data_IF_509447324106
#
_entry.id   IF_509447324106
#
_cell.length_a   1.000
_cell.length_b   1.000
_cell.length_c   1.000
_cell.angle_alpha   90.00
_cell.angle_beta   90.00
_cell.angle_gamma   90.00
#
_symmetry.space_group_name_H-M   'P 1'
#
loop_
_entity.id
_entity.type
_entity.pdbx_description
1 polymer ?
#
# COMPACT_ATOMS: atom_id res chain seq x y z
N UNK A 1 32.66 21.68 -3.95
CA UNK A 1 33.38 20.29 -3.32
C UNK A 1 34.44 20.17 -4.12
N UNK A 2 35.56 19.49 -3.78
CA UNK A 2 36.33 18.78 -4.53
C UNK A 2 35.94 17.70 -5.49
N UNK A 3 35.90 17.16 -6.79
CA UNK A 3 35.93 16.04 -7.27
C UNK A 3 35.84 14.76 -6.56
N UNK A 4 36.65 14.71 -6.12
CA UNK A 4 36.41 13.16 -5.39
C UNK A 4 35.45 13.26 -3.92
N UNK A 5 35.01 14.16 -3.12
CA UNK A 5 34.11 14.68 -2.21
C UNK A 5 32.52 14.15 -3.60
N UNK A 6 32.21 14.46 -4.42
CA UNK A 6 31.94 14.02 -5.37
C UNK A 6 31.35 12.74 -5.73
N UNK A 7 32.50 11.79 -5.92
CA UNK A 7 32.65 10.71 -6.50
C UNK A 7 32.05 9.85 -5.04
N UNK A 8 32.45 10.28 -3.84
CA UNK A 8 32.25 9.52 -2.72
C UNK A 8 30.78 9.38 -2.60
N UNK A 9 30.15 10.48 -2.95
CA UNK A 9 28.14 10.49 -2.65
C UNK A 9 28.16 9.28 -3.83
N UNK A 10 28.39 9.84 -4.69
CA UNK A 10 28.01 9.58 -6.09
C UNK A 10 28.12 7.69 -5.95
N UNK A 11 29.12 7.41 -5.39
CA UNK A 11 29.91 5.99 -5.00
C UNK A 11 28.36 5.31 -4.07
N UNK A 12 28.27 5.98 -2.97
CA UNK A 12 27.07 5.83 -1.63
C UNK A 12 25.80 5.98 -2.28
N UNK A 13 25.17 6.39 -2.93
CA UNK A 13 24.00 6.98 -3.66
C UNK A 13 23.97 5.30 -4.52
N UNK A 14 25.07 4.74 -5.50
CA UNK A 14 24.98 3.68 -6.18
C UNK A 14 24.83 2.59 -5.67
N UNK A 15 25.54 2.21 -4.16
CA UNK A 15 25.68 1.17 -3.63
C UNK A 15 23.91 0.65 -3.10
N UNK A 16 23.53 2.45 -2.56
CA UNK A 16 22.08 2.05 -2.06
C UNK A 16 21.24 1.85 -3.04
N UNK A 17 21.42 2.05 -4.34
CA UNK A 17 20.38 2.10 -5.29
C UNK A 17 20.77 0.27 -5.79
N UNK A 18 21.59 -0.05 -5.84
CA UNK A 18 22.24 -0.99 -6.49
C UNK A 18 21.71 -2.57 -4.83
N UNK A 19 21.26 -1.96 -3.78
CA UNK A 19 21.14 -2.86 -2.57
C UNK A 19 19.11 -2.91 -3.14
N UNK A 20 18.93 -1.99 -3.44
CA UNK A 20 16.99 -1.76 -4.17
C UNK A 20 17.34 -2.47 -5.24
N UNK A 21 17.39 -1.72 -6.44
CA UNK A 21 17.36 -2.10 -7.50
C UNK A 21 17.57 -3.98 -8.06
N UNK A 22 18.69 -4.65 -7.87
CA UNK A 22 18.76 -5.67 -7.77
C UNK A 22 18.24 -6.99 -7.47
N UNK A 23 17.15 -7.03 -6.38
CA UNK A 23 16.47 -8.09 -5.92
C UNK A 23 15.22 -7.68 -7.21
N UNK A 24 14.94 -6.66 -7.42
CA UNK A 24 13.68 -6.22 -8.53
C UNK A 24 14.38 -6.48 -9.53
N UNK A 25 15.25 -6.13 -10.18
CA UNK A 25 16.12 -7.12 -11.24
C UNK A 25 15.93 -7.74 -11.75
N UNK A 26 16.41 -8.82 -10.49
CA UNK A 26 16.50 -9.95 -10.99
C UNK A 26 15.35 -10.95 -11.18
N UNK A 27 14.01 -10.47 -10.52
CA UNK A 27 12.99 -10.69 -10.73
C UNK A 27 12.77 -10.37 -12.02
N UNK A 28 12.96 -9.19 -12.65
CA UNK A 28 12.85 -8.25 -13.78
C UNK A 28 13.48 -9.34 -15.07
N UNK A 29 14.36 -9.68 -14.92
CA UNK A 29 15.01 -10.39 -16.05
C UNK A 29 14.54 -11.50 -16.11
N UNK A 30 14.58 -12.22 -15.04
CA UNK A 30 13.85 -13.94 -15.26
C UNK A 30 12.58 -14.17 -16.29
N UNK A 31 12.61 -13.14 -16.94
CA UNK A 31 10.99 -12.97 -18.24
C UNK A 31 11.49 -13.36 -19.18
N UNK A 32 13.10 -12.94 -19.17
CA UNK A 32 13.93 -13.28 -20.43
C UNK A 32 14.75 -14.48 -20.50
N UNK A 33 14.60 -15.03 -19.65
CA UNK A 33 15.01 -16.58 -19.93
C UNK A 33 14.20 -17.49 -19.24
N UNK A 34 12.55 -17.81 -19.94
CA UNK A 34 11.56 -18.13 -18.82
C UNK A 34 11.97 -19.86 -19.55
N UNK A 35 11.53 -20.27 -18.32
CA UNK A 35 11.80 -21.99 -18.27
C UNK A 35 10.68 -22.57 -18.96
N UNK A 36 10.86 -23.12 -20.15
CA UNK A 36 9.64 -24.12 -21.41
C UNK A 36 8.88 -24.90 -20.54
N UNK A 37 9.34 -25.63 -19.60
CA UNK A 37 8.36 -26.68 -18.88
C UNK A 37 7.69 -25.87 -18.18
N UNK A 38 7.89 -25.15 -17.22
CA UNK A 38 7.13 -23.86 -16.19
C UNK A 38 6.43 -23.12 -17.21
N UNK A 39 6.13 -22.31 -17.95
CA UNK A 39 5.42 -21.90 -18.44
C UNK A 39 4.23 -22.44 -19.15
N UNK A 40 4.59 -23.87 -19.76
CA UNK A 40 3.93 -24.77 -20.53
C UNK A 40 3.09 -25.42 -19.02
N UNK A 41 2.99 -25.73 -18.33
CA UNK A 41 2.67 -26.14 -17.33
C UNK A 41 1.31 -25.44 -16.81
N UNK A 42 1.89 -23.98 -16.38
CA UNK A 42 1.03 -22.96 -16.02
C UNK A 42 -0.40 -22.71 -16.88
N UNK A 43 0.09 -22.43 -18.17
CA UNK A 43 -0.34 -22.14 -19.39
C UNK A 43 -1.19 -23.33 -19.24
N UNK A 44 -1.14 -24.52 -19.17
CA UNK A 44 -2.14 -25.71 -19.28
C UNK A 44 -3.20 -25.80 -17.61
N UNK A 45 -2.69 -25.54 -17.03
CA UNK A 45 -3.60 -25.96 -15.78
C UNK A 45 -4.14 -24.41 -14.89
N UNK A 46 -3.42 -23.70 -14.30
CA UNK A 46 -4.64 -22.00 -13.67
C UNK A 46 -3.85 -21.35 -14.53
N UNK A 47 -3.23 -20.66 -15.43
CA UNK A 47 -2.48 -19.24 -15.63
C UNK A 47 -3.49 -18.59 -16.29
N UNK A 48 -4.46 -18.44 -17.10
CA UNK A 48 -5.26 -17.70 -17.88
C UNK A 48 -6.47 -17.65 -16.84
N UNK A 49 -6.92 -18.46 -15.70
CA UNK A 49 -8.16 -18.31 -14.62
C UNK A 49 -7.26 -17.09 -13.52
N UNK A 50 -5.86 -17.40 -13.39
CA UNK A 50 -5.20 -16.51 -12.49
C UNK A 50 -5.34 -15.23 -12.77
N UNK A 51 -4.63 -14.85 -14.53
CA UNK A 51 -5.06 -14.04 -14.74
C UNK A 51 -5.73 -13.13 -14.63
N UNK A 52 -7.05 -13.76 -15.07
CA UNK A 52 -8.36 -13.26 -15.07
C UNK A 52 -9.33 -12.90 -14.23
N UNK A 53 -8.65 -13.75 -12.82
CA UNK A 53 -9.01 -13.28 -11.68
C UNK A 53 -8.58 -12.11 -10.84
N UNK A 54 -6.88 -12.10 -11.62
CA UNK A 54 -6.54 -10.74 -11.32
C UNK A 54 -6.65 -9.48 -11.86
N UNK A 55 -6.91 -9.64 -12.93
CA UNK A 55 -7.38 -8.27 -13.83
C UNK A 55 -9.29 -8.46 -12.96
N UNK A 56 -9.75 -9.39 -12.75
CA UNK A 56 -11.42 -9.20 -12.18
C UNK A 56 -11.02 -8.08 -11.09
N UNK A 57 -10.05 -8.94 -10.18
CA UNK A 57 -10.47 -8.31 -8.49
C UNK A 57 -9.88 -6.95 -8.87
N UNK A 58 -8.60 -6.53 -9.42
CA UNK A 58 -8.65 -5.28 -9.48
C UNK A 58 -8.87 -4.16 -9.94
N UNK A 59 -9.69 -4.57 -11.28
CA UNK A 59 -10.53 -3.46 -11.72
C UNK A 59 -11.82 -3.36 -10.53
N UNK A 60 -12.62 -4.57 -10.03
CA UNK A 60 -13.88 -4.43 -9.55
C UNK A 60 -13.54 -3.76 -7.90
N UNK A 61 -12.55 -4.07 -7.08
CA UNK A 61 -11.33 -3.64 -5.86
C UNK A 61 -10.95 -1.88 -6.43
N UNK A 62 -10.79 -1.41 -7.17
CA UNK A 62 -10.74 -0.23 -7.68
C UNK A 62 -12.02 0.76 -8.04
N UNK A 63 -12.74 0.47 -8.65
CA UNK A 63 -13.76 0.81 -9.08
C UNK A 63 -14.73 0.94 -8.02
N UNK A 64 -14.90 -0.09 -6.59
CA UNK A 64 -15.39 0.23 -5.77
C UNK A 64 -15.19 1.01 -4.36
N UNK A 65 -14.05 0.68 -4.46
CA UNK A 65 -12.54 1.80 -3.51
C UNK A 65 -13.12 2.95 -4.04
N UNK A 66 -13.04 3.58 -5.67
CA UNK A 66 -13.14 5.33 -5.84
C UNK A 66 -14.48 5.39 -5.46
N UNK A 67 -15.70 4.69 -5.88
CA UNK A 67 -17.27 4.89 -5.40
C UNK A 67 -17.40 5.14 -4.00
N UNK A 68 -16.79 4.36 -3.10
CA UNK A 68 -17.10 4.13 -1.76
C UNK A 68 -16.17 5.81 -1.24
N UNK A 69 -15.11 5.74 -1.25
CA UNK A 69 -14.07 6.35 -0.88
C UNK A 69 -13.93 8.00 -1.13
N UNK A 70 -14.48 8.19 -3.03
CA UNK A 70 -14.59 9.47 -3.18
C UNK A 70 -16.27 9.79 -2.82
N UNK A 71 -17.32 8.86 -2.83
CA UNK A 71 -18.38 9.00 -2.08
C UNK A 71 -18.23 9.98 -0.65
N UNK A 72 -17.72 9.58 -0.28
CA UNK A 72 -17.69 9.50 1.41
C UNK A 72 -16.61 11.09 1.35
N UNK A 73 -15.90 11.06 0.59
CA UNK A 73 -15.20 12.34 0.40
C UNK A 73 -15.89 13.56 0.37
N UNK A 74 -16.52 13.45 -1.09
CA UNK A 74 -17.95 13.98 -1.43
C UNK A 74 -18.62 14.94 -0.25
N UNK A 75 -19.48 13.78 0.39
CA UNK A 75 -20.31 13.51 1.53
C UNK A 75 -19.96 14.29 2.75
N UNK A 76 -18.47 14.21 3.13
CA UNK A 76 -18.00 15.27 4.54
C UNK A 76 -17.65 16.10 3.72
N UNK A 77 -16.83 16.50 3.07
CA UNK A 77 -16.08 17.76 2.68
C UNK A 77 -17.11 18.79 1.97
N UNK A 78 -18.14 18.42 1.64
CA UNK A 78 -19.17 19.13 0.71
C UNK A 78 -20.28 19.73 1.70
N UNK A 79 -20.84 18.84 2.91
CA UNK A 79 -21.93 18.99 3.58
C UNK A 79 -21.60 19.04 4.97
N UNK A 80 -22.50 19.53 5.74
CA UNK A 80 -22.62 19.56 7.28
C UNK A 80 -23.77 19.02 7.77
N UNK A 81 -23.49 17.78 8.63
CA UNK A 81 -24.61 17.10 9.35
C UNK A 81 -24.15 16.31 10.37
N UNK A 82 -25.21 15.96 11.01
CA UNK A 82 -24.85 15.34 12.91
C UNK A 82 -23.62 14.84 13.11
N UNK A 83 -22.33 15.01 13.44
CA UNK A 83 -21.45 14.00 13.71
C UNK A 83 -20.40 14.15 12.77
N UNK A 84 -20.62 14.99 11.49
CA UNK A 84 -19.52 15.19 10.13
C UNK A 84 -18.22 15.37 11.12
N UNK A 85 -17.86 16.13 11.69
CA UNK A 85 -16.43 16.16 11.95
C UNK A 85 -16.04 14.85 12.72
N UNK A 86 -16.66 14.03 13.61
CA UNK A 86 -15.77 12.81 13.78
C UNK A 86 -16.17 12.15 12.72
N UNK A 87 -16.71 12.02 11.61
CA UNK A 87 -16.76 11.15 10.25
C UNK A 87 -15.29 11.20 9.96
N UNK A 88 -14.92 12.75 9.80
CA UNK A 88 -13.95 12.88 8.97
C UNK A 88 -13.08 12.77 9.53
N UNK A 89 -12.59 11.63 10.65
CA UNK A 89 -11.38 11.02 10.82
C UNK A 89 -11.76 9.83 11.05
N UNK A 90 -12.92 9.63 12.12
CA UNK A 90 -13.36 8.09 12.25
C UNK A 90 -13.34 6.53 10.82
N UNK A 91 -13.46 7.81 9.11
CA UNK A 91 -13.61 7.09 8.27
C UNK A 91 -12.39 6.48 7.95
N UNK A 92 -10.97 7.05 8.62
CA UNK A 92 -9.46 6.73 8.83
C UNK A 92 -9.46 5.20 9.13
N UNK A 93 -9.91 5.30 10.29
CA UNK A 93 -9.90 4.03 11.44
C UNK A 93 -9.20 2.62 10.72
N UNK A 94 -10.08 2.42 9.72
CA UNK A 94 -9.78 0.86 8.78
C UNK A 94 -8.78 1.21 8.37
N UNK A 95 -7.59 1.93 8.34
CA UNK A 95 -6.19 1.50 8.14
C UNK A 95 -5.24 1.19 9.36
N UNK A 96 -6.32 1.44 10.43
CA UNK A 96 -5.38 0.23 11.22
C UNK A 96 -5.37 -1.03 11.72
N UNK A 97 -6.49 -1.52 10.79
CA UNK A 97 -6.48 -2.79 11.11
C UNK A 97 -5.90 -3.48 9.13
N UNK A 98 -5.21 -4.41 9.24
CA UNK A 98 -4.49 -4.78 8.23
C UNK A 98 -5.84 -5.64 7.39
N UNK A 99 -5.29 -5.91 5.87
CA UNK A 99 -7.01 -5.85 5.55
C UNK A 99 -6.98 -7.78 5.53
N UNK A 100 -5.80 -8.73 5.61
CA UNK A 100 -5.74 -10.01 6.04
C UNK A 100 -6.62 -10.17 7.52
N UNK A 101 -6.11 -9.35 8.35
CA UNK A 101 -7.21 -9.55 9.56
C UNK A 101 -8.34 -9.05 9.16
N UNK A 102 -8.49 -8.15 8.56
CA UNK A 102 -10.03 -7.84 8.18
C UNK A 102 -10.63 -9.10 7.36
N UNK A 103 -10.15 -9.66 6.19
CA UNK A 103 -10.90 -10.74 5.68
C UNK A 103 -10.38 -12.12 6.71
N UNK A 104 -9.62 -11.86 7.29
CA UNK A 104 -10.28 -13.26 8.59
C UNK A 104 -11.38 -13.04 9.01
N UNK A 105 -11.63 -12.06 9.86
CA UNK A 105 -12.68 -11.33 10.80
C UNK A 105 -14.42 -11.61 10.41
N UNK A 106 -14.08 -11.10 8.98
CA UNK A 106 -15.22 -11.36 7.87
C UNK A 106 -15.42 -12.86 7.41
N UNK A 107 -14.53 -13.60 7.61
CA UNK A 107 -14.80 -14.90 6.89
C UNK A 107 -15.29 -15.65 8.42
N UNK A 108 -15.22 -15.69 9.36
CA UNK A 108 -15.35 -16.03 10.50
C UNK A 108 -16.55 -15.35 11.44
N UNK A 109 -17.21 -14.50 10.52
CA UNK A 109 -18.56 -13.97 10.90
C UNK A 109 -19.59 -14.55 10.04
N UNK A 110 -19.12 -14.77 8.71
CA UNK A 110 -20.11 -14.69 7.59
C UNK A 110 -19.76 -16.29 6.77
N UNK A 111 -18.79 -17.09 7.29
CA UNK A 111 -18.58 -18.75 6.78
C UNK A 111 -19.61 -19.62 7.56
N UNK A 112 -19.84 -20.80 7.25
CA UNK A 112 -21.33 -21.45 7.60
C UNK A 112 -21.19 -21.73 8.85
N UNK A 113 -19.98 -22.09 9.74
CA UNK A 113 -20.00 -21.84 11.33
C UNK A 113 -19.97 -20.81 11.98
N UNK A 114 -20.15 -19.17 11.36
CA UNK A 114 -20.06 -18.42 11.72
C UNK A 114 -21.52 -17.96 12.40
N UNK A 115 -21.99 -16.93 13.02
CA UNK A 115 -22.77 -16.31 13.75
C UNK A 115 -23.70 -15.63 12.66
N UNK A 116 -23.63 -15.20 11.71
CA UNK A 116 -24.52 -14.62 10.50
C UNK A 116 -25.41 -15.90 10.29
N UNK A 117 -24.64 -16.85 9.40
CA UNK A 117 -25.17 -18.15 9.42
C UNK A 117 -25.53 -18.85 9.99
N UNK A 118 -25.58 -18.94 11.17
CA UNK A 118 -25.90 -19.76 12.12
C UNK A 118 -27.54 -19.24 13.26
N UNK A 119 -27.19 -17.68 13.11
CA UNK A 119 -28.76 -17.74 13.52
C UNK A 119 -29.75 -17.07 12.24
N UNK A 120 -29.30 -17.14 11.02
CA UNK A 120 -29.89 -17.49 9.65
C UNK A 120 -30.91 -18.36 9.61
N UNK A 121 -30.20 -19.74 10.07
CA UNK A 121 -30.63 -20.87 10.08
C UNK A 121 -31.25 -21.11 11.38
N UNK A 122 -31.23 -20.52 12.46
CA UNK A 122 -31.87 -20.59 13.42
C UNK A 122 -33.67 -20.17 13.80
N UNK A 123 -33.63 -18.89 12.69
CA UNK A 123 -35.20 -18.37 12.28
C UNK A 123 -35.55 -18.88 11.08
N UNK A 124 -35.09 -19.28 10.05
CA UNK A 124 -35.54 -19.71 8.47
C UNK A 124 -35.13 -21.03 8.46
N UNK A 125 -34.59 -21.98 9.27
CA UNK A 125 -34.29 -23.20 9.00
C UNK A 125 -32.91 -23.83 8.65
N UNK A 126 -33.15 -24.79 8.86
CA UNK A 126 -31.60 -25.66 8.04
C UNK A 126 -30.93 -25.09 6.89
N UNK A 127 -32.04 -25.24 5.81
CA UNK A 127 -31.86 -25.03 4.28
C UNK A 127 -31.40 -23.53 3.81
N UNK A 128 -31.58 -22.90 4.65
CA UNK A 128 -31.83 -21.61 4.49
C UNK A 128 -30.51 -21.11 3.12
N UNK A 129 -30.84 -20.54 2.31
CA UNK A 129 -29.56 -20.11 1.33
C UNK A 129 -28.72 -18.76 1.77
N UNK A 130 -27.10 -18.84 1.34
CA UNK A 130 -26.41 -18.11 1.86
C UNK A 130 -25.50 -18.22 0.19
N UNK A 131 -24.93 -16.78 0.36
CA UNK A 131 -24.11 -16.35 -1.05
C UNK A 131 -22.77 -17.30 -0.57
N UNK A 132 -21.81 -17.65 -1.62
CA UNK A 132 -21.00 -18.40 -1.34
C UNK A 132 -19.97 -17.13 -0.92
N UNK A 133 -19.21 -17.55 0.72
CA UNK A 133 -18.80 -16.46 1.22
C UNK A 133 -16.97 -16.82 0.40
N UNK A 134 -16.39 -17.34 0.39
CA UNK A 134 -15.25 -18.21 -0.40
C UNK A 134 -15.35 -17.87 -1.35
N UNK A 135 -15.18 -16.40 -2.04
CA UNK A 135 -15.75 -16.14 -3.25
C UNK A 135 -14.88 -14.60 -4.24
N UNK A 136 -14.62 -14.45 -5.37
CA UNK A 136 -14.43 -13.38 -5.79
C UNK A 136 -15.39 -11.94 -5.25
N UNK A 137 -16.11 -11.96 -5.35
CA UNK A 137 -17.07 -11.09 -4.77
C UNK A 137 -16.61 -10.51 -3.53
N UNK A 138 -16.68 -11.72 -2.55
CA UNK A 138 -16.06 -11.33 -1.07
C UNK A 138 -14.78 -11.07 -0.92
N UNK A 139 -13.98 -11.35 -1.83
CA UNK A 139 -13.29 -10.73 -1.51
C UNK A 139 -12.64 -9.28 -2.21
N UNK A 140 -13.53 -8.45 -3.27
CA UNK A 140 -14.08 -7.36 -3.77
C UNK A 140 -14.28 -6.83 -2.61
N UNK A 141 -15.52 -7.14 -1.52
CA UNK A 141 -16.28 -6.29 -0.96
C UNK A 141 -14.85 -5.74 0.43
N UNK A 142 -14.12 -7.15 0.86
CA UNK A 142 -13.44 -6.87 2.05
C UNK A 142 -12.55 -6.02 1.95
N UNK A 143 -11.47 -6.13 0.33
CA UNK A 143 -10.45 -5.50 0.07
C UNK A 143 -10.97 -4.10 -0.07
N UNK A 144 -12.15 -3.83 -0.65
CA UNK A 144 -12.90 -2.33 -0.55
C UNK A 144 -12.96 -1.71 0.67
N UNK A 145 -13.58 -2.00 1.80
CA UNK A 145 -14.04 -2.24 2.63
C UNK A 145 -12.50 -1.48 3.32
N UNK A 146 -11.41 -2.34 3.53
CA UNK A 146 -9.89 -2.00 3.63
C UNK A 146 -9.23 -1.19 3.06
N UNK A 147 -9.42 -0.73 1.89
CA UNK A 147 -8.55 0.14 0.72
C UNK A 147 -9.51 1.35 0.80
N UNK A 148 -10.44 1.53 0.53
CA UNK A 148 -11.46 3.02 0.03
C UNK A 148 -10.99 4.20 1.35
N UNK A 149 -9.89 3.86 2.73
CA UNK A 149 -9.79 5.15 3.32
C UNK A 149 -8.38 6.06 2.30
N UNK A 150 -7.76 5.17 1.25
CA UNK A 150 -6.38 5.85 0.50
C UNK A 150 -7.49 6.76 -0.66
N UNK A 151 -8.20 6.23 -1.27
CA UNK A 151 -9.44 7.20 -1.82
C UNK A 151 -9.72 8.37 -1.26
N UNK A 152 -10.40 8.03 -0.08
CA UNK A 152 -11.14 9.22 0.63
C UNK A 152 -10.02 10.21 1.04
N UNK A 153 -9.08 9.92 1.96
CA UNK A 153 -8.03 11.03 1.81
C UNK A 153 -7.29 11.74 0.86
N UNK A 154 -7.00 11.25 -0.32
CA UNK A 154 -6.74 11.80 -1.26
C UNK A 154 -7.90 12.23 -2.19
N UNK A 155 -9.15 11.92 -2.13
CA UNK A 155 -10.23 12.86 -2.55
C UNK A 155 -10.48 13.99 -1.59
N UNK A 156 -10.03 14.14 -0.29
CA UNK A 156 -10.99 14.80 0.51
C UNK A 156 -9.69 16.34 0.18
N UNK A 157 -8.53 15.79 -0.10
CA UNK A 157 -7.66 17.16 0.21
C UNK A 157 -7.41 17.31 -1.22
N UNK A 158 -7.87 16.95 -2.29
CA UNK A 158 -8.26 18.03 -3.39
C UNK A 158 -9.29 18.46 -3.15
N UNK A 159 -10.54 18.32 -2.47
CA UNK A 159 -11.81 18.79 -2.86
C UNK A 159 -11.67 20.30 -1.70
N UNK A 160 -10.48 19.86 -0.59
CA UNK A 160 -10.33 20.64 0.45
C UNK A 160 -9.67 21.86 0.10
N UNK A 161 -8.57 21.19 -1.09
CA UNK A 161 -7.48 22.56 -1.86
C UNK A 161 -7.74 23.74 -3.20
N UNK A 162 -8.57 22.71 -3.81
CA UNK A 162 -8.48 23.20 -5.30
C UNK A 162 -9.57 23.27 -5.82
N UNK A 163 -11.32 23.44 -4.88
CA UNK A 163 -12.39 23.46 -5.94
C UNK A 163 -13.26 24.63 -5.56
N UNK A 164 -12.65 25.02 -4.32
CA UNK A 164 -13.19 26.26 -4.05
C UNK A 164 -13.94 27.62 -4.94
N UNK A 165 -12.45 28.57 -5.07
CA UNK A 165 -13.30 29.24 -6.29
C UNK A 165 -13.85 29.25 -7.77
N UNK A 166 -13.26 27.70 -7.84
CA UNK A 166 -13.70 26.85 -9.11
C UNK A 166 -15.02 26.78 -9.55
N UNK A 167 -15.21 26.13 -8.44
CA UNK A 167 -16.58 25.78 -7.49
C UNK A 167 -18.24 26.98 -7.67
N UNK A 168 -17.69 27.75 -7.22
CA UNK A 168 -18.24 29.25 -6.92
C UNK A 168 -18.64 29.77 -8.25
N UNK A 169 -17.17 29.76 -9.07
CA UNK A 169 -17.24 30.67 -10.48
C UNK A 169 -18.29 29.85 -11.38
N UNK A 170 -18.31 28.60 -11.08
CA UNK A 170 -18.94 28.03 -11.70
C UNK A 170 -21.08 28.11 -11.66
N UNK A 171 -20.98 28.06 -10.60
CA UNK A 171 -22.24 28.43 -9.38
C UNK A 171 -22.68 29.86 -10.10
N UNK A 172 -21.83 30.83 -10.07
CA UNK A 172 -22.15 32.50 -10.42
C UNK A 172 -22.43 31.83 -12.13
N UNK A 173 -21.84 31.27 -13.24
CA UNK A 173 -22.29 30.98 -14.11
C UNK A 173 -23.24 30.15 -14.72
N UNK A 174 -24.26 30.19 -13.57
CA UNK A 174 -25.27 29.17 -13.89
C UNK A 174 -25.09 27.76 -13.46
N UNK A 175 -24.26 27.54 -13.42
CA UNK A 175 -23.71 25.96 -13.27
C UNK A 175 -24.97 25.48 -12.14
N UNK A 176 -26.09 23.99 -12.17
CA UNK A 176 -26.51 23.37 -11.15
C UNK A 176 -25.04 23.09 -10.26
N UNK A 177 -25.28 22.51 -8.80
CA UNK A 177 -24.44 21.78 -8.00
C UNK A 177 -24.18 20.70 -8.79
N UNK A 178 -24.55 19.59 -8.89
CA UNK A 178 -24.41 18.33 -9.46
C UNK A 178 -23.38 18.65 -10.90
N UNK A 179 -24.29 19.95 -11.75
CA UNK A 179 -23.29 20.34 -12.93
C UNK A 179 -21.89 20.44 -12.55
N UNK A 180 -21.59 21.74 -11.51
CA UNK A 180 -20.53 22.07 -11.05
C UNK A 180 -19.63 20.73 -10.68
N UNK A 181 -19.90 19.98 -10.10
CA UNK A 181 -19.34 18.92 -9.20
C UNK A 181 -19.03 17.90 -10.28
N UNK A 182 -19.62 17.63 -11.34
CA UNK A 182 -19.00 17.09 -12.78
C UNK A 182 -18.46 17.97 -13.52
N UNK A 183 -18.17 19.02 -13.75
CA UNK A 183 -17.79 19.33 -15.14
C UNK A 183 -16.68 20.53 -14.76
N UNK A 184 -16.37 20.27 -12.87
CA UNK A 184 -15.37 21.00 -12.60
C UNK A 184 -15.02 20.35 -11.28
N UNK A 185 -15.04 20.07 -10.40
CA UNK A 185 -14.43 19.26 -9.23
C UNK A 185 -14.35 17.97 -9.66
N UNK A 186 -15.26 16.92 -10.28
CA UNK A 186 -14.26 15.82 -10.58
C UNK A 186 -13.32 15.98 -12.08
N UNK A 187 -13.04 16.38 -12.73
CA UNK A 187 -12.02 16.68 -13.19
C UNK A 187 -10.96 17.42 -12.74
N UNK A 188 -10.84 18.13 -11.90
CA UNK A 188 -9.84 19.10 -10.85
C UNK A 188 -9.43 17.90 -9.85
N UNK A 189 -9.84 16.61 -9.84
CA UNK A 189 -10.09 15.84 -8.45
C UNK A 189 -9.12 14.38 -9.00
N UNK A 190 -9.48 14.78 -10.27
CA UNK A 190 -8.97 13.51 -11.30
C UNK A 190 -7.47 12.78 -10.79
N UNK A 191 -6.30 13.95 -10.82
CA UNK A 191 -5.42 13.73 -10.31
C UNK A 191 -4.88 12.49 -8.84
N UNK A 192 -5.49 13.13 -7.96
CA UNK A 192 -5.89 12.79 -6.78
C UNK A 192 -6.22 11.51 -7.04
N UNK A 193 -7.72 11.15 -7.48
CA UNK A 193 -8.68 10.03 -7.79
C UNK A 193 -7.45 8.88 -8.46
N UNK A 194 -6.79 9.39 -9.51
CA UNK A 194 -5.81 8.25 -10.11
C UNK A 194 -5.07 8.01 -9.14
N UNK A 195 -4.21 9.00 -8.39
CA UNK A 195 -3.17 8.46 -7.15
C UNK A 195 -4.07 7.40 -6.47
N UNK A 196 -5.46 7.87 -5.79
CA UNK A 196 -5.43 6.20 -4.91
C UNK A 196 -6.37 5.49 -5.59
N UNK A 197 -6.59 5.17 -6.45
CA UNK A 197 -6.98 4.28 -7.65
C UNK A 197 -5.98 3.55 -7.64
N UNK A 198 -4.49 3.93 -8.24
CA UNK A 198 -3.13 3.01 -8.05
C UNK A 198 -2.41 2.82 -6.85
N UNK A 199 -2.49 3.22 -5.54
CA UNK A 199 -2.28 2.89 -4.41
C UNK A 199 -3.09 1.52 -4.03
N UNK A 200 -4.60 1.47 -3.99
CA UNK A 200 -5.81 0.58 -3.97
C UNK A 200 -4.85 -0.62 -5.03
N UNK A 201 -4.71 -0.39 -6.31
CA UNK A 201 -4.24 -1.84 -7.39
C UNK A 201 -3.12 -1.90 -6.28
N UNK A 202 -2.24 -1.17 -6.09
CA UNK A 202 -0.64 -1.62 -5.78
C UNK A 202 -0.89 -2.23 -4.46
N UNK A 203 -1.15 -2.16 -3.16
CA UNK A 203 -2.11 -3.00 -2.12
C UNK A 203 -2.77 -4.04 -2.31
N UNK A 204 -4.14 -3.98 -3.29
CA UNK A 204 -4.69 -5.19 -4.22
C UNK A 204 -3.82 -6.11 -4.38
N UNK A 205 -2.77 -5.70 -5.47
CA UNK A 205 -1.60 -6.84 -5.69
C UNK A 205 -0.51 -7.30 -4.98
N UNK A 206 -0.08 -6.40 -3.71
CA UNK A 206 0.72 -7.22 -2.92
C UNK A 206 -0.02 -7.88 -1.49
N UNK A 207 -1.48 -7.86 -1.80
CA UNK A 207 -2.47 -8.57 -0.55
C UNK A 207 -2.68 -9.97 -1.19
N UNK A 208 -1.97 -11.52 -1.31
CA UNK A 208 -1.86 -12.70 -1.20
C UNK A 208 -2.96 -13.16 0.10
N UNK A 209 -2.70 -12.57 1.00
CA UNK A 209 -3.48 -13.54 2.16
C UNK A 209 -4.69 -13.43 2.44
N UNK A 210 -5.10 -12.11 2.34
CA UNK A 210 -6.40 -12.00 1.87
C UNK A 210 -7.39 -12.97 0.56
N UNK A 211 -6.81 -12.73 -0.31
CA UNK A 211 -7.19 -13.06 -1.21
C UNK A 211 -7.61 -14.43 -1.76
N UNK A 212 -6.54 -15.00 -0.72
CA UNK A 212 -6.41 -16.48 -0.36
C UNK A 212 -7.35 -17.00 0.38
N UNK A 213 -8.09 -16.01 1.67
CA UNK A 213 -8.78 -16.78 2.60
C UNK A 213 -10.15 -17.04 1.79
N UNK A 214 -10.98 -16.37 0.85
CA UNK A 214 -11.52 -16.46 -0.37
C UNK A 214 -11.78 -16.92 -1.06
N UNK A 215 -10.64 -18.33 -1.40
CA UNK A 215 -9.93 -18.90 -2.35
C UNK A 215 -10.03 -18.33 -3.44
N UNK A 216 -9.36 -17.00 -3.84
CA UNK A 216 -9.55 -16.45 -5.17
C UNK A 216 -7.89 -17.03 -5.70
N UNK A 217 -7.98 -17.60 -7.05
CA UNK A 217 -6.35 -17.84 -7.47
C UNK A 217 -6.10 -16.06 -8.29
N UNK A 218 -5.25 -15.47 -7.36
CA UNK A 218 -4.75 -14.59 -8.50
C UNK A 218 -2.88 -14.91 -9.00
N UNK A 219 -2.33 -14.49 -9.46
CA UNK A 219 -0.77 -14.29 -9.68
C UNK A 219 -0.21 -14.15 -8.35
N UNK A 220 -0.42 -13.04 -7.33
CA UNK A 220 0.46 -12.95 -6.49
C UNK A 220 -0.14 -14.24 -5.21
N UNK A 221 -1.02 -14.96 -5.20
CA UNK A 221 -1.31 -16.07 -4.65
C UNK A 221 -0.60 -17.32 -4.93
N UNK A 222 -0.60 -17.17 -6.75
CA UNK A 222 0.18 -18.35 -6.68
C UNK A 222 2.07 -18.41 -6.76
N UNK A 223 2.58 -17.35 -6.76
CA UNK A 223 4.03 -16.89 -6.24
C UNK A 223 3.93 -17.52 -4.80
N UNK A 224 3.54 -16.96 -3.65
CA UNK A 224 3.41 -17.87 -2.25
C UNK A 224 3.17 -19.69 -2.40
N UNK A 225 2.57 -19.73 -3.05
CA UNK A 225 1.70 -21.39 -3.40
C UNK A 225 3.12 -22.04 -3.87
N UNK A 226 3.96 -21.12 -5.37
CA UNK A 226 4.88 -22.05 -5.74
C UNK A 226 6.27 -21.62 -4.91
N UNK A 227 6.39 -20.63 -4.01
CA UNK A 227 7.78 -20.57 -3.47
C UNK A 227 7.35 -21.02 -1.82
N UNK A 228 6.33 -21.67 -1.19
CA UNK A 228 6.21 -22.23 0.22
C UNK A 228 5.70 -23.67 0.17
N UNK A 229 4.94 -23.65 -1.17
CA UNK A 229 4.40 -24.83 -1.21
C UNK A 229 5.00 -25.99 -1.64
N UNK A 230 5.81 -25.21 -2.61
CA UNK A 230 6.30 -26.45 -3.63
C UNK A 230 7.98 -26.95 -3.69
N UNK A 231 8.40 -25.36 -2.78
CA UNK A 231 9.90 -24.92 -2.63
C UNK A 231 10.96 -24.70 -3.91
N UNK A 232 9.78 -24.28 -4.76
CA UNK A 232 10.70 -23.80 -6.47
C UNK A 232 10.65 -22.11 -6.34
N UNK A 233 12.04 -22.03 -6.27
CA UNK A 233 12.38 -20.82 -5.99
C UNK A 233 12.38 -20.28 -7.72
N UNK A 234 12.68 -21.18 -8.38
CA UNK A 234 13.31 -20.52 -9.97
C UNK A 234 11.32 -20.19 -10.40
N UNK A 235 10.49 -21.18 -10.31
CA UNK A 235 8.84 -20.95 -10.90
C UNK A 235 8.37 -19.82 -10.33
N UNK A 236 8.89 -19.75 -9.07
CA UNK A 236 8.36 -18.42 -8.21
C UNK A 236 8.74 -17.23 -8.69
N UNK A 237 10.13 -16.92 -8.91
CA UNK A 237 10.24 -15.75 -9.62
C UNK A 237 10.16 -15.63 -11.10
N UNK A 238 9.92 -16.26 -11.72
CA UNK A 238 9.21 -16.39 -13.07
C UNK A 238 7.76 -15.44 -13.08
N UNK A 239 6.84 -16.42 -11.82
CA UNK A 239 5.19 -16.21 -11.75
C UNK A 239 5.64 -14.60 -10.75
N UNK A 240 6.43 -14.23 -10.32
CA UNK A 240 6.94 -12.38 -9.64
C UNK A 240 6.66 -11.79 -10.78
N UNK A 241 7.47 -11.99 -11.72
CA UNK A 241 7.89 -11.48 -12.90
C UNK A 241 5.90 -10.84 -13.28
N UNK A 242 5.28 -11.86 -13.11
CA UNK A 242 4.00 -11.60 -13.81
C UNK A 242 3.36 -10.51 -12.74
N UNK A 243 3.35 -10.63 -11.70
CA UNK A 243 2.99 -9.49 -10.97
C UNK A 243 3.81 -8.41 -11.00
N UNK A 244 4.75 -8.23 -11.12
CA UNK A 244 5.82 -6.87 -11.52
C UNK A 244 5.17 -5.80 -12.82
N UNK A 245 4.73 -7.26 -14.01
CA UNK A 245 4.14 -6.60 -15.10
C UNK A 245 2.81 -5.89 -14.88
N UNK A 246 2.02 -6.64 -14.05
CA UNK A 246 0.69 -5.86 -13.63
C UNK A 246 1.27 -4.06 -12.67
N UNK A 247 2.12 -4.62 -11.57
CA UNK A 247 2.74 -3.31 -11.29
C UNK A 247 3.15 -1.87 -12.25
N UNK A 248 3.56 -2.63 -12.84
CA UNK A 248 4.41 -1.47 -14.46
C UNK A 248 3.00 -1.09 -15.09
N UNK A 249 1.67 -1.50 -15.31
CA UNK A 249 0.87 -1.49 -16.14
C UNK A 249 0.34 -0.72 -15.33
N UNK A 250 -0.26 -1.20 -13.83
CA UNK A 250 -0.68 0.09 -12.90
C UNK A 250 -0.12 1.66 -12.48
N UNK A 251 1.19 1.39 -13.09
CA UNK A 251 2.07 2.90 -12.55
C UNK A 251 1.90 3.49 -14.21
N UNK A 252 2.06 2.87 -15.30
CA UNK A 252 1.49 3.50 -16.31
C UNK A 252 -0.17 4.00 -16.78
N UNK A 253 -1.21 3.37 -16.05
CA UNK A 253 -2.32 3.79 -16.56
C UNK A 253 -2.32 4.84 -15.35
N UNK A 254 -2.02 5.13 -14.37
CA UNK A 254 -1.95 5.79 -13.76
C UNK A 254 -1.66 7.43 -14.06
N UNK A 255 -0.13 6.93 -14.88
CA UNK A 255 0.35 8.62 -15.34
C UNK A 255 -0.04 9.03 -16.36
N UNK A 256 -1.11 8.33 -17.55
CA UNK A 256 -1.67 8.42 -18.06
C UNK A 256 -3.46 9.49 -17.67
N UNK A 257 -3.62 8.75 -16.72
CA UNK A 257 -4.84 8.81 -16.01
C UNK A 257 -4.62 10.37 -15.41
N UNK A 258 -3.41 10.69 -14.80
CA UNK A 258 -2.88 11.68 -14.34
C UNK A 258 -3.24 12.80 -15.21
N UNK A 259 -2.61 12.92 -16.88
CA UNK A 259 -2.64 13.66 -17.62
C UNK A 259 -1.84 14.78 -17.30
N UNK A 260 -1.72 15.92 -18.31
CA UNK A 260 -0.66 17.08 -18.39
C UNK A 260 -0.89 17.55 -17.06
N UNK A 261 -2.17 17.27 -16.23
CA UNK A 261 -2.66 18.74 -15.33
C UNK A 261 -1.53 18.95 -13.94
N UNK A 262 -0.64 19.65 -14.27
CA UNK A 262 0.11 20.35 -13.76
C UNK A 262 -1.14 21.42 -13.08
N UNK A 263 -1.93 21.50 -12.67
CA UNK A 263 -2.68 22.68 -11.47
C UNK A 263 -1.60 23.00 -10.47
N UNK A 264 -1.26 24.31 -10.71
CA UNK A 264 -0.73 25.04 -10.38
C UNK A 264 -1.20 25.27 -8.86
N UNK A 265 -1.04 24.76 -7.07
CA UNK A 265 -1.47 25.71 -6.31
C UNK A 265 -1.65 26.77 -6.75
N UNK A 266 -2.31 27.60 -6.78
CA UNK A 266 -2.15 29.25 -6.20
C UNK A 266 -2.75 29.22 -4.18
N UNK A 267 -1.97 28.80 -3.79
CA UNK A 267 -2.33 28.91 -2.04
C UNK A 267 -2.88 29.90 -1.75
N UNK A 268 -3.81 29.82 -0.88
CA UNK A 268 -4.59 30.98 -0.34
C UNK A 268 -5.77 30.62 -0.85
N UNK A 269 -6.58 30.03 -1.32
CA UNK A 269 -8.17 29.73 -2.27
C UNK A 269 -8.95 29.60 -0.16
N UNK A 270 -9.91 29.96 0.10
CA UNK A 270 -11.16 30.03 1.07
C UNK A 270 -11.41 28.37 1.01
N UNK A 271 -11.65 27.86 1.81
CA UNK A 271 -12.77 26.80 1.63
C UNK A 271 -14.15 26.70 1.42
N UNK A 272 -15.02 26.52 0.47
CA UNK A 272 -16.28 27.03 0.09
C UNK A 272 -17.15 26.33 1.72
N UNK A 273 -17.95 27.00 1.71
CA UNK A 273 -18.88 27.17 3.15
C UNK A 273 -19.48 25.99 2.99
N UNK A 274 -19.94 24.27 3.74
CA UNK A 274 -20.04 23.88 3.51
C UNK A 274 -22.05 23.42 3.74
N UNK A 275 -22.68 22.91 2.71
CA UNK A 275 -23.75 23.22 2.29
C UNK A 275 -24.60 22.34 3.74
N UNK A 276 -25.47 22.63 4.83
CA UNK A 276 -25.82 22.12 5.79
C UNK A 276 -27.19 21.36 5.07
N UNK A 277 -26.94 20.21 5.75
CA UNK A 277 -28.21 19.35 4.92
C UNK A 277 -29.50 19.39 6.82
N UNK A 278 -30.42 18.91 6.25
CA UNK A 278 -31.72 19.11 7.11
C UNK A 278 -32.46 18.00 7.01
N UNK A 279 -33.31 18.11 7.93
CA UNK A 279 -34.67 16.58 8.40
C UNK A 279 -33.55 15.03 7.98
N UNK A 280 -34.67 14.42 6.98
CA UNK A 280 -34.03 13.06 6.88
C UNK A 280 -32.57 12.88 5.86
N UNK A 281 -32.50 14.01 4.97
CA UNK A 281 -31.16 13.68 4.41
C UNK A 281 -29.75 13.94 5.25
N UNK A 282 -30.04 14.77 6.59
CA UNK A 282 -29.22 14.63 6.80
C UNK A 282 -29.00 13.73 7.99
N UNK A 283 -29.69 12.69 8.52
CA UNK A 283 -30.18 11.95 9.22
C UNK A 283 -29.37 10.04 8.07
N UNK A 284 -29.50 10.43 6.87
CA UNK A 284 -28.87 9.39 6.26
C UNK A 284 -27.56 9.26 5.71
N UNK A 285 -26.66 10.25 6.15
CA UNK A 285 -25.45 10.55 5.73
C UNK A 285 -25.19 10.56 6.84
N UNK A 286 -25.88 11.09 8.02
CA UNK A 286 -25.09 10.09 9.22
C UNK A 286 -24.91 8.61 9.31
N UNK A 287 -25.84 8.20 8.81
CA UNK A 287 -26.61 6.83 8.66
C UNK A 287 -25.70 5.39 8.26
N UNK A 288 -25.16 6.21 6.55
CA UNK A 288 -24.05 5.84 6.06
C UNK A 288 -22.92 5.82 6.38
N UNK A 289 -22.34 6.82 6.85
CA UNK A 289 -20.91 6.93 7.69
C UNK A 289 -20.91 6.23 8.45
N UNK A 290 -21.79 6.02 9.64
CA UNK A 290 -21.84 5.61 11.05
C UNK A 290 -22.01 3.59 9.94
N UNK A 291 -22.40 3.29 9.40
CA UNK A 291 -22.50 2.06 8.68
C UNK A 291 -21.24 1.65 8.28
N UNK A 292 -20.68 2.47 6.86
CA UNK A 292 -19.44 2.46 7.20
C UNK A 292 -18.59 2.37 8.24
N UNK A 293 -18.08 2.77 8.84
CA UNK A 293 -17.25 2.84 10.51
C UNK A 293 -17.88 1.53 11.24
N UNK A 294 -18.94 1.46 10.94
CA UNK A 294 -19.55 -0.11 11.65
C UNK A 294 -18.40 -1.30 11.23
N UNK A 295 -18.82 -1.49 10.02
CA UNK A 295 -18.81 -2.78 9.10
C UNK A 295 -16.89 -2.88 8.91
N UNK A 296 -16.15 -1.64 8.87
CA UNK A 296 -15.05 -1.22 8.71
C UNK A 296 -13.70 -1.37 10.00
N UNK A 297 -14.91 -0.85 10.64
CA UNK A 297 -13.93 -1.16 11.91
C UNK A 297 -14.28 -1.86 12.82
N UNK A 298 -15.49 -0.98 13.82
CA UNK A 298 -16.44 -1.31 15.03
C UNK A 298 -16.77 -2.67 14.79
N UNK A 299 -17.15 -3.54 14.05
CA UNK A 299 -17.92 -5.25 13.76
C UNK A 299 -16.53 -5.72 13.72
N UNK A 300 -15.77 -5.81 13.45
CA UNK A 300 -14.17 -6.55 12.99
C UNK A 300 -13.31 -6.72 14.58
N UNK A 301 -13.38 -5.13 15.07
CA UNK A 301 -12.50 -5.21 16.31
C UNK A 301 -13.55 -5.54 17.31
N UNK A 302 -14.76 -5.48 17.61
CA UNK A 302 -15.58 -6.73 18.65
C UNK A 302 -15.59 -7.87 18.53
N UNK A 303 -15.31 -8.35 17.34
CA UNK A 303 -15.20 -9.89 17.61
C UNK A 303 -14.02 -9.95 17.27
N UNK A 304 -13.00 -9.39 17.21
CA UNK A 304 -11.37 -9.50 17.70
C UNK A 304 -11.38 -9.82 19.25
N UNK A 305 -12.29 -8.88 19.85
CA UNK A 305 -12.29 -8.61 21.22
C UNK A 305 -12.95 -9.87 21.90
N UNK A 306 -14.35 -10.58 21.18
CA UNK A 306 -15.42 -11.49 21.57
C UNK A 306 -14.16 -12.64 21.43
N UNK A 307 -13.51 -13.39 20.72
CA UNK A 307 -12.36 -14.57 20.07
C UNK A 307 -11.71 -14.20 21.44
N UNK A 308 -10.85 -13.13 21.43
CA UNK A 308 -10.02 -12.90 22.53
C UNK A 308 -10.11 -13.24 24.18
N UNK A 309 -11.40 -12.52 24.40
CA UNK A 309 -11.71 -12.71 25.83
C UNK A 309 -12.27 -14.46 26.09
N UNK A 310 -13.30 -14.94 24.78
CA UNK A 310 -13.41 -16.23 24.87
C UNK A 310 -12.09 -17.30 24.69
N UNK A 311 -10.98 -17.25 24.45
CA UNK A 311 -9.97 -17.78 24.21
C UNK A 311 -8.98 -17.83 25.88
N UNK A 312 -9.44 -16.75 26.05
CA UNK A 312 -8.91 -16.34 27.40
C UNK A 312 -9.19 -16.70 28.68
N UNK A 313 -10.62 -17.36 28.40
CA UNK A 313 -11.32 -17.76 29.34
C UNK A 313 -11.59 -19.11 29.28
N UNK A 314 -11.43 -19.83 28.22
CA UNK A 314 -11.04 -21.49 27.99
C UNK A 314 -9.27 -21.40 28.43
N UNK A 315 -8.61 -20.65 28.56
CA UNK A 315 -7.18 -20.93 28.89
C UNK A 315 -7.06 -21.97 30.35
N UNK A 316 -6.63 -22.93 30.02
CA UNK A 316 -6.24 -23.36 31.87
C UNK A 316 -5.11 -22.51 32.53
N UNK A 317 -4.69 -21.93 31.65
CA UNK A 317 -3.44 -21.18 32.73
C UNK A 317 -4.03 -19.69 32.74
N UNK A 318 -5.02 -19.42 32.52
CA UNK A 318 -5.89 -17.86 32.77
C UNK A 318 -4.78 -16.44 32.06
N UNK A 319 -5.53 -15.75 31.36
CA UNK A 319 -4.99 -14.62 30.67
C UNK A 319 -4.18 -14.91 29.40
N UNK A 320 -3.07 -13.69 29.08
CA UNK A 320 -2.63 -13.55 27.39
C UNK A 320 -1.95 -14.47 28.09
N UNK A 321 -1.20 -14.99 26.38
CA UNK A 321 -0.07 -16.08 26.22
C UNK A 321 0.88 -15.45 26.99
N UNK A 322 1.81 -16.32 27.46
CA UNK A 322 3.36 -15.53 28.34
C UNK A 322 4.22 -15.02 26.93
N UNK A 323 4.25 -15.83 25.95
CA UNK A 323 5.00 -15.02 24.98
C UNK A 323 4.23 -13.95 24.18
N UNK A 324 3.45 -13.21 24.50
CA UNK A 324 2.62 -12.22 23.34
C UNK A 324 3.30 -10.99 23.94
N UNK A 325 4.29 -10.75 25.10
CA UNK A 325 5.35 -10.05 25.56
C UNK A 325 6.56 -10.36 24.35
N UNK A 326 6.75 -11.16 24.08
CA UNK A 326 8.27 -11.51 23.18
C UNK A 326 7.64 -11.16 21.73
N UNK A 327 6.87 -11.62 21.03
CA UNK A 327 5.76 -10.88 20.01
C UNK A 327 5.84 -9.83 19.53
N UNK A 328 5.03 -8.65 20.48
CA UNK A 328 5.10 -7.59 20.36
C UNK A 328 6.34 -6.81 20.72
N UNK A 329 7.48 -7.27 21.38
CA UNK A 329 9.13 -6.75 21.64
C UNK A 329 9.58 -7.29 20.13
N UNK A 330 9.34 -8.24 19.83
CA UNK A 330 9.83 -8.83 18.56
C UNK A 330 9.48 -7.62 17.43
N UNK A 331 8.19 -7.65 17.08
CA UNK A 331 7.41 -6.52 16.24
C UNK A 331 8.15 -5.58 16.36
N UNK A 332 8.37 -4.77 17.65
CA UNK A 332 8.68 -3.44 17.76
C UNK A 332 10.35 -3.28 17.19
N UNK A 333 11.39 -3.98 17.79
CA UNK A 333 12.32 -4.19 17.46
C UNK A 333 12.69 -4.51 15.93
N UNK A 334 11.76 -4.91 15.38
CA UNK A 334 12.41 -4.87 13.49
C UNK A 334 12.18 -3.83 12.98
N UNK A 335 10.61 -3.20 13.82
CA UNK A 335 10.05 -2.11 12.90
C UNK A 335 10.86 -1.12 13.36
N UNK A 336 11.60 -0.44 14.40
CA UNK A 336 12.59 0.13 14.92
C UNK A 336 13.75 0.60 14.45
N UNK A 337 14.38 -0.81 13.93
CA UNK A 337 15.83 -1.19 13.20
C UNK A 337 15.45 -0.60 11.79
N UNK A 338 14.53 -1.09 11.29
CA UNK A 338 14.11 -0.74 10.03
C UNK A 338 13.79 0.80 9.87
N UNK A 339 13.04 1.01 10.72
CA UNK A 339 13.00 3.21 10.92
C UNK A 339 13.93 3.61 10.63
N UNK A 340 15.28 3.02 11.55
CA UNK A 340 16.07 3.80 11.67
C UNK A 340 16.90 3.74 10.79
N UNK A 341 17.08 2.49 9.91
CA UNK A 341 18.19 2.27 9.11
C UNK A 341 17.84 2.84 7.83
N UNK A 342 16.34 2.85 6.88
CA UNK A 342 15.55 3.67 6.19
C UNK A 342 15.97 5.27 6.63
N UNK A 343 15.84 6.06 7.68
CA UNK A 343 15.71 7.26 8.13
C UNK A 343 17.70 7.51 7.99
N UNK A 344 18.24 6.68 8.28
CA UNK A 344 19.46 6.98 7.78
C UNK A 344 20.16 7.27 6.32
N UNK A 345 19.92 6.18 5.49
CA UNK A 345 19.73 6.03 4.44
C UNK A 345 19.31 6.86 3.26
N UNK A 346 17.68 7.29 3.99
CA UNK A 346 17.17 8.24 3.29
C UNK A 346 18.18 10.08 3.41
N UNK A 347 18.57 10.37 4.96
CA UNK A 347 19.38 11.09 5.23
C UNK A 347 20.43 11.43 4.01
N UNK A 348 21.36 10.38 3.98
CA UNK A 348 22.24 10.01 3.17
C UNK A 348 22.26 10.24 1.62
N UNK A 349 21.10 9.92 1.38
CA UNK A 349 20.93 9.97 -0.16
C UNK A 349 20.52 11.37 -0.87
N UNK A 350 19.30 11.91 0.45
CA UNK A 350 18.63 12.76 0.22
C UNK A 350 20.12 14.38 0.02
N UNK A 351 20.79 14.19 1.14
CA UNK A 351 21.87 15.02 1.45
C UNK A 351 22.41 14.76 0.23
N UNK A 352 23.18 13.58 -0.26
CA UNK A 352 23.84 13.49 -1.53
C UNK A 352 23.28 14.32 -2.83
N UNK A 353 22.39 14.43 -2.77
CA UNK A 353 20.91 14.72 -4.12
C UNK A 353 21.42 16.70 -3.91
N UNK A 354 21.60 17.00 -2.74
CA UNK A 354 21.63 18.24 -2.42
C UNK A 354 23.19 18.89 -2.22
N UNK A 355 24.06 18.21 -1.73
CA UNK A 355 25.60 18.35 -1.39
C UNK A 355 26.56 18.50 -2.80
N UNK A 356 26.13 17.93 -4.10
CA UNK A 356 26.84 17.57 -4.93
C UNK A 356 26.96 16.85 -6.11
N UNK A 357 25.53 16.02 -5.72
CA UNK A 357 25.43 14.71 -6.97
C UNK A 357 25.04 14.76 -8.34
N UNK A 358 24.96 16.11 -8.47
CA UNK A 358 24.91 16.03 -9.95
C UNK A 358 23.63 15.45 -10.76
N UNK A 359 23.48 15.67 -11.67
CA UNK A 359 22.16 15.02 -12.51
C UNK A 359 22.27 13.43 -12.47
N UNK A 360 23.55 12.64 -12.37
CA UNK A 360 23.56 11.62 -12.26
C UNK A 360 22.99 10.83 -10.55
N UNK A 361 23.39 11.42 -9.77
CA UNK A 361 23.22 10.92 -8.52
C UNK A 361 21.42 11.34 -8.38
N UNK A 362 20.80 12.24 -8.74
CA UNK A 362 19.44 12.59 -8.66
C UNK A 362 18.89 11.60 -9.44
N UNK A 363 19.33 10.71 -10.85
CA UNK A 363 18.85 9.65 -10.90
C UNK A 363 19.16 8.14 -10.49
N UNK A 364 19.62 8.18 -9.95
CA UNK A 364 20.65 6.88 -8.79
C UNK A 364 19.46 7.25 -7.37
N UNK A 365 19.42 7.91 -7.20
CA UNK A 365 18.57 8.58 -5.88
C UNK A 365 16.76 7.70 -6.59
N UNK A 366 16.34 8.34 -7.51
CA UNK A 366 15.24 7.89 -8.13
C UNK A 366 15.26 6.37 -7.92
N UNK A 367 16.21 5.72 -8.81
CA UNK A 367 16.34 4.42 -8.48
C UNK A 367 16.39 3.50 -7.13
N UNK A 368 16.91 4.10 -6.27
CA UNK A 368 16.76 3.86 -5.18
C UNK A 368 15.55 3.74 -4.04
N UNK A 369 14.51 4.62 -4.64
CA UNK A 369 13.28 4.56 -4.48
C UNK A 369 12.22 3.73 -5.06
N UNK A 370 12.73 2.83 -6.32
CA UNK A 370 11.68 2.01 -7.18
C UNK A 370 11.02 0.73 -6.25
N UNK A 371 11.77 0.24 -5.01
CA UNK A 371 11.27 -0.91 -4.53
C UNK A 371 9.84 -0.17 -3.70
N UNK A 372 9.10 0.44 -3.35
CA UNK A 372 8.03 1.16 -3.15
C UNK A 372 7.11 0.65 -4.10
N UNK A 373 7.34 0.76 -5.55
CA UNK A 373 6.76 0.79 -6.49
C UNK A 373 6.26 -0.52 -7.03
N UNK A 374 6.71 -1.44 -6.17
CA UNK A 374 7.29 -2.82 -6.49
C UNK A 374 6.16 -3.65 -5.32
N UNK A 375 5.32 -4.30 -6.17
CA UNK A 375 4.59 -5.34 -4.79
C UNK A 375 5.33 -6.09 -3.61
N UNK A 376 4.49 -6.32 -2.50
CA UNK A 376 5.45 -7.08 -1.59
C UNK A 376 5.95 -8.39 -1.98
N UNK A 377 4.96 -9.32 -2.72
CA UNK A 377 5.68 -10.54 -3.03
C UNK A 377 7.19 -10.72 -4.23
N UNK A 378 7.06 -10.00 -4.94
CA UNK A 378 7.86 -9.19 -5.85
C UNK A 378 9.55 -9.17 -5.04
N UNK A 379 9.14 -8.01 -3.85
CA UNK A 379 9.96 -7.78 -3.26
C UNK A 379 10.60 -8.97 -2.29
N UNK A 380 10.06 -9.59 -2.27
CA UNK A 380 10.08 -11.06 -1.17
C UNK A 380 11.01 -11.59 -1.80
N UNK A 381 10.21 -12.49 -3.28
CA UNK A 381 11.26 -13.23 -4.03
C UNK A 381 12.42 -12.61 -4.27
N UNK A 382 12.50 -11.21 -5.06
CA UNK A 382 13.80 -11.02 -5.54
C UNK A 382 14.68 -11.02 -4.39
N UNK A 383 14.42 -10.41 -3.30
CA UNK A 383 15.33 -10.76 -1.95
C UNK A 383 15.98 -11.63 -1.79
N UNK A 384 15.03 -12.98 -1.47
CA UNK A 384 15.77 -14.30 -1.52
C UNK A 384 16.21 -14.60 -2.70
N UNK A 385 15.85 -14.72 -3.79
CA UNK A 385 16.98 -15.07 -5.17
C UNK A 385 18.08 -13.68 -5.16
N UNK A 386 17.92 -12.73 -4.62
CA UNK A 386 19.82 -12.05 -4.46
C UNK A 386 20.47 -12.97 -3.30
N UNK A 387 19.59 -13.03 -2.27
CA UNK A 387 20.39 -13.84 -0.87
C UNK A 387 21.02 -14.83 -1.23
N UNK A 388 19.67 -16.05 -1.98
CA UNK A 388 20.67 -16.97 -2.40
C UNK A 388 21.74 -17.01 -3.07
N UNK A 389 21.83 -16.21 -4.26
CA UNK A 389 23.08 -15.90 -4.64
C UNK A 389 24.26 -15.48 -4.27
N UNK A 390 23.72 -14.36 -3.10
CA UNK A 390 25.53 -14.12 -2.49
C UNK A 390 25.66 -15.26 -1.80
N UNK A 391 24.52 -16.22 -0.83
CA UNK A 391 25.25 -17.27 -0.40
C UNK A 391 25.64 -18.81 -1.24
N UNK A 392 25.69 -18.47 -2.46
CA UNK A 392 25.97 -19.55 -3.22
C UNK A 392 27.41 -18.93 -3.98
N UNK A 393 28.00 -17.84 -3.82
CA UNK A 393 28.67 -17.17 -4.20
C UNK A 393 29.73 -16.92 -3.23
N UNK A 394 29.32 -16.76 -1.92
CA UNK A 394 30.21 -17.38 -0.55
C UNK A 394 30.91 -18.70 -0.34
N UNK A 395 30.00 -19.56 -0.86
CA UNK A 395 30.50 -21.06 -0.76
C UNK A 395 31.26 -21.53 -1.98
N UNK A 396 31.26 -20.59 -2.78
CA UNK A 396 32.54 -21.02 -4.38
C UNK A 396 34.18 -20.24 -3.58
N UNK A 397 33.69 -19.36 -2.60
CA UNK A 397 35.04 -18.95 -1.96
C UNK A 397 35.69 -19.76 -0.92
N UNK A 398 34.60 -20.44 -0.62
CA UNK A 398 35.17 -21.37 0.80
C UNK A 398 34.50 -20.81 2.06
N UNK A 399 34.07 -19.29 2.18
CA UNK A 399 33.57 -18.70 3.32
C UNK A 399 32.21 -19.26 3.26
N UNK A 400 31.97 -20.70 3.10
CA UNK A 400 30.73 -20.88 3.88
C UNK A 400 30.47 -20.97 5.01
N UNK A 401 29.54 -20.33 5.74
CA UNK A 401 28.70 -20.15 7.30
C UNK A 401 27.51 -20.99 7.42
N UNK A 402 27.48 -22.32 6.84
CA UNK A 402 26.15 -22.81 6.23
C UNK A 402 25.26 -21.95 5.34
N UNK A 403 24.25 -22.96 4.46
CA UNK A 403 23.16 -22.08 3.71
C UNK A 403 22.00 -21.45 3.91
N UNK A 404 22.29 -21.03 5.63
CA UNK A 404 21.09 -20.48 6.06
C UNK A 404 21.33 -19.37 7.19
N UNK A 405 22.32 -18.58 6.89
CA UNK A 405 22.56 -17.75 7.68
C UNK A 405 22.49 -16.10 7.21
N UNK A 406 22.25 -16.30 5.81
CA UNK A 406 21.74 -15.10 4.99
C UNK A 406 19.83 -14.85 4.70
N UNK A 407 19.29 -16.03 4.70
CA UNK A 407 18.31 -16.46 4.04
C UNK A 407 16.87 -16.49 5.50
N UNK A 408 17.73 -17.48 6.54
CA UNK A 408 17.03 -17.81 7.47
C UNK A 408 17.13 -16.64 8.90
N UNK A 409 17.99 -15.69 9.16
CA UNK A 409 18.42 -14.48 10.11
C UNK A 409 17.52 -13.18 9.75
N UNK A 410 17.46 -12.49 11.02
CA UNK A 410 17.03 -11.43 10.57
C UNK A 410 17.21 -10.57 9.85
N UNK A 411 18.15 -10.30 9.57
CA UNK A 411 19.14 -9.47 8.31
C UNK A 411 18.57 -9.86 6.73
N UNK A 412 18.19 -11.20 6.62
CA UNK A 412 17.00 -11.12 5.18
C UNK A 412 15.84 -10.15 5.21
N UNK A 413 15.49 -10.05 6.64
CA UNK A 413 14.30 -9.66 6.52
C UNK A 413 14.07 -7.85 6.90
N UNK A 414 15.23 -7.75 7.45
CA UNK A 414 15.76 -6.44 7.67
C UNK A 414 16.05 -5.69 6.24
N UNK A 415 16.60 -6.43 5.63
CA UNK A 415 17.00 -5.91 4.30
C UNK A 415 15.91 -5.53 3.30
N UNK A 416 14.89 -6.75 2.97
CA UNK A 416 13.46 -6.55 2.78
C UNK A 416 12.37 -5.22 2.63
N UNK A 417 12.73 -4.96 4.34
CA UNK A 417 12.15 -4.24 5.00
C UNK A 417 12.75 -2.80 4.26
N UNK A 418 13.58 -2.80 4.48
CA UNK A 418 14.79 -1.63 3.67
C UNK A 418 14.71 -1.38 2.07
N UNK A 419 14.56 -2.58 1.81
CA UNK A 419 14.13 -2.42 0.09
C UNK A 419 12.55 -1.93 0.12
N UNK A 420 11.66 -2.26 0.69
CA UNK A 420 10.27 -1.98 0.63
C UNK A 420 10.07 -0.18 1.07
N UNK A 421 10.27 -0.25 1.98
CA UNK A 421 10.27 1.29 3.10
C UNK A 421 11.35 2.49 3.23
N UNK A 422 12.36 2.65 1.96
CA UNK A 422 13.48 3.31 2.08
C UNK A 422 12.90 4.76 1.41
N UNK A 423 11.49 4.01 0.42
CA UNK A 423 11.32 5.31 -0.69
C UNK A 423 10.43 6.11 0.34
N UNK A 424 9.54 5.81 1.29
CA UNK A 424 8.79 6.46 2.64
C UNK A 424 9.60 6.95 3.18
N UNK A 425 10.84 6.91 3.88
CA UNK A 425 11.45 7.78 4.26
C UNK A 425 12.59 8.74 3.37
N UNK A 426 12.55 8.59 2.19
CA UNK A 426 13.45 9.47 1.52
C UNK A 426 12.72 10.43 1.08
N UNK A 427 11.24 10.21 0.62
CA UNK A 427 10.08 11.31 0.30
C UNK A 427 9.74 12.21 1.44
N UNK A 428 9.46 11.37 2.41
CA UNK A 428 9.30 12.64 3.88
C UNK A 428 10.90 13.45 4.24
N UNK A 429 12.10 13.17 3.95
CA UNK A 429 13.08 13.49 4.28
C UNK A 429 13.55 15.09 3.37
N UNK A 430 13.21 14.33 2.07
CA UNK A 430 13.27 15.30 0.48
C UNK A 430 12.66 15.87 1.01
N UNK A 431 11.39 16.40 0.57
CA UNK A 431 10.14 17.36 1.44
C UNK A 431 10.69 17.92 2.66
N UNK A 432 10.82 17.73 3.45
CA UNK A 432 11.75 18.52 4.60
C UNK A 432 12.95 19.31 4.27
N UNK A 433 13.56 18.61 3.48
CA UNK A 433 15.27 19.35 3.09
C UNK A 433 14.41 20.32 2.30
N UNK A 434 13.54 19.88 1.40
CA UNK A 434 13.52 21.05 0.44
C UNK A 434 12.85 22.35 0.80
N UNK A 435 12.40 22.31 2.42
CA UNK A 435 11.80 23.86 3.24
C UNK A 435 13.33 25.07 3.27
N UNK A 436 14.71 24.02 3.21
CA UNK A 436 15.77 24.66 3.66
C UNK A 436 16.16 25.19 2.55
N UNK A 437 16.09 26.77 2.75
CA UNK A 437 16.68 27.51 1.34
C UNK A 437 18.29 27.21 0.96
N UNK A 438 18.23 26.93 -0.14
CA UNK A 438 20.28 26.48 -0.50
C UNK A 438 21.20 27.51 -0.47
N UNK A 439 20.93 28.85 0.02
CA UNK A 439 21.63 29.60 0.30
C UNK A 439 22.15 29.74 1.62
N UNK A 440 20.94 28.60 2.30
CA UNK A 440 21.81 28.70 3.78
C UNK A 440 22.65 27.46 3.39
N UNK A 441 22.95 26.39 3.14
CA UNK A 441 23.56 25.56 2.89
C UNK A 441 25.00 25.87 2.60
N UNK A 442 24.95 26.97 1.04
CA UNK A 442 26.31 27.46 0.69
C UNK A 442 26.62 28.28 1.37
N UNK A 443 26.31 28.97 2.24
CA UNK A 443 26.80 30.24 3.52
C UNK A 443 27.24 29.35 4.63
N UNK A 444 27.27 28.40 4.81
CA UNK A 444 27.76 27.00 5.37
C UNK A 444 29.26 26.95 4.96
N UNK A 445 29.15 26.61 3.98
CA UNK A 445 30.34 26.16 2.91
C UNK A 445 31.26 26.98 2.99
N UNK A 446 30.82 28.03 2.64
CA UNK A 446 31.61 29.65 2.40
C UNK A 446 32.33 29.92 3.41
N UNK A 447 32.08 29.33 4.31
CA UNK A 447 31.67 29.60 5.98
C UNK A 447 33.14 28.57 6.29
N UNK A 448 33.36 28.10 5.85
CA UNK A 448 34.67 26.63 5.97
C UNK A 448 33.72 25.10 6.50
N UNK A 449 32.35 25.37 6.96
CA UNK A 449 31.99 23.53 6.98
C UNK A 449 32.05 22.53 6.18
N UNK A 450 32.63 21.89 6.48
CA UNK A 450 32.54 20.41 5.85
C UNK A 450 31.23 19.68 5.15
N UNK A 451 31.49 19.10 3.77
CA UNK A 451 29.29 18.97 3.51
C UNK A 451 29.17 17.49 4.42
N UNK A 452 29.90 17.40 5.55
CA UNK A 452 29.47 15.88 6.46
C UNK A 452 28.92 16.77 7.90
N UNK A 453 28.98 18.16 7.69
CA UNK A 453 28.84 19.18 8.59
C UNK A 453 27.65 19.98 8.50
N UNK A 454 27.25 20.39 7.30
CA UNK A 454 26.13 21.15 6.89
C UNK A 454 24.97 19.80 6.47
#
# INVERSE_FOLDING_TARGET
>A
MSEPGRLGWRLAVLAVAAVVVVPVGLVAVSILTPTTEVWSFLWRTDLPDMLVSTVALLIAVVCCTLLLGAGLAWLVGRYRFPGQRWFSWLLVLPLAVPAYVLGFVYLGLLDYPGPVQTTLRGWFGADVWFPEVRSLPMAVVVLSLAFYPYVYLLARAALTEQTAATYEAARVLGQGPLQAARRVVLPLARPSLAAGAALVAMETLTDFATVQYFNVQTVSVAVYQVWNGMYDRVAATEIASLVLVFAIAVIGLERVARGRARFHQVGGARSVDPVRLRGARAWAATGVCSLVVAVTFVVPVLQLVAWSSTATLASTTGGLDPRYLSYLLNSLTIAGLTALACAAIAVLVASATRLGGGASTRRLARLATVGYAVPGPVVAIGVLAMLAAVDSALDLVGLSWGQVLVTGTVVGLLYAYVVRFLALAYTSVDASLEKVAPSMTDAALTLGASPRSV
#
